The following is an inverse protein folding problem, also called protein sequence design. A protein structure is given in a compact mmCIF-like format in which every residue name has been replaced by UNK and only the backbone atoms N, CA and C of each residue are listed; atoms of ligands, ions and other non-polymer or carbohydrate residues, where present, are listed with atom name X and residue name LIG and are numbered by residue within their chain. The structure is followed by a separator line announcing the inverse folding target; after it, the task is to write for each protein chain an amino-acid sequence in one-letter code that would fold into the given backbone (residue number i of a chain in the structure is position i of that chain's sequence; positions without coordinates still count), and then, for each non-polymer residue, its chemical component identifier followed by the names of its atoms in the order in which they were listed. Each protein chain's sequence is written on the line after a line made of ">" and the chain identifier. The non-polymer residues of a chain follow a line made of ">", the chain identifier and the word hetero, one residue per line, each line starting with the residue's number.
data_IF_160878890124
#
_entry.id   IF_160878890124
#
_cell.length_a   1.000
_cell.length_b   1.000
_cell.length_c   1.000
_cell.angle_alpha   90.00
_cell.angle_beta   90.00
_cell.angle_gamma   90.00
#
_symmetry.space_group_name_H-M   'P 1'
#
loop_
_entity.id
_entity.type
_entity.pdbx_description
1 polymer ?
#
# COMPACT_ATOMS: atom_id res chain seq x y z
N UNK A 1 -1.30 16.50 3.31
CA UNK A 1 -1.28 15.31 3.32
C UNK A 1 -1.46 14.64 5.20
N UNK A 2 -2.95 14.27 4.84
CA UNK A 2 -3.49 14.30 6.21
C UNK A 2 -3.49 12.83 6.90
N UNK A 3 -3.41 11.41 6.65
CA UNK A 3 -3.41 10.04 7.64
C UNK A 3 -2.07 9.35 6.97
N UNK A 4 -1.39 9.27 5.99
CA UNK A 4 -0.12 8.89 5.59
C UNK A 4 -0.49 7.34 5.52
N UNK A 5 -1.73 7.18 5.01
CA UNK A 5 -1.47 5.07 4.45
C UNK A 5 -1.42 5.17 3.34
N UNK A 6 -1.03 3.67 3.58
CA UNK A 6 0.37 3.11 2.85
C UNK A 6 -1.01 2.18 1.94
N UNK A 7 -0.47 1.86 0.45
CA UNK A 7 -0.71 0.65 0.31
C UNK A 7 0.54 -0.05 -0.72
N UNK A 8 0.38 -1.29 -0.74
CA UNK A 8 1.30 -1.96 -1.24
C UNK A 8 0.91 -2.67 -1.73
N UNK A 9 2.07 -3.21 -3.16
CA UNK A 9 1.63 -3.67 -4.61
C UNK A 9 2.48 -4.55 -4.64
N UNK A 10 2.80 -5.75 -5.17
CA UNK A 10 3.97 -6.60 -6.23
C UNK A 10 3.37 -6.25 -7.33
N UNK A 11 4.75 -5.21 -8.09
CA UNK A 11 4.42 -5.48 -9.78
C UNK A 11 5.46 -6.52 -10.68
N UNK A 12 4.95 -6.80 -11.60
CA UNK A 12 5.74 -8.08 -11.80
C UNK A 12 7.03 -7.19 -13.29
N UNK A 13 7.44 -5.90 -13.51
CA UNK A 13 7.41 -5.34 -14.39
C UNK A 13 7.76 -3.49 -14.07
N UNK A 14 8.62 -2.59 -14.60
CA UNK A 14 8.81 -1.44 -14.07
C UNK A 14 8.87 -1.02 -15.56
N UNK A 15 7.45 -0.93 -16.00
CA UNK A 15 6.89 -0.76 -17.25
C UNK A 15 5.71 0.39 -16.95
N UNK A 16 4.95 1.03 -17.99
CA UNK A 16 3.95 1.84 -17.55
C UNK A 16 2.68 0.47 -18.00
N UNK A 17 2.56 -0.39 -18.18
CA UNK A 17 1.27 -1.35 -18.33
C UNK A 17 1.48 -1.98 -17.36
N UNK A 18 2.50 -2.63 -16.75
CA UNK A 18 2.48 -2.63 -15.18
C UNK A 18 1.90 -1.76 -14.07
N UNK A 19 2.41 -0.44 -14.32
CA UNK A 19 2.16 0.55 -12.90
C UNK A 19 0.47 0.82 -13.11
N UNK A 20 -0.17 0.46 -15.01
CA UNK A 20 -1.43 0.84 -15.06
C UNK A 20 -1.79 -0.15 -14.88
N UNK A 21 -1.83 -1.23 -14.41
CA UNK A 21 -2.79 -2.14 -13.78
C UNK A 21 -2.51 -2.43 -12.20
N UNK A 22 -1.87 -2.25 -11.98
CA UNK A 22 -1.74 -1.76 -10.46
C UNK A 22 -2.15 -0.32 -9.84
N UNK A 23 -2.59 0.92 -10.85
CA UNK A 23 -3.08 2.00 -10.45
C UNK A 23 -4.89 1.83 -10.53
N UNK A 24 -5.07 1.06 -11.33
CA UNK A 24 -6.57 0.33 -11.54
C UNK A 24 -6.93 -0.21 -10.62
N UNK A 25 -6.16 -1.06 -9.95
CA UNK A 25 -6.67 -2.07 -9.06
C UNK A 25 -6.05 -1.12 -7.67
N UNK A 26 -5.52 0.10 -7.28
CA UNK A 26 -5.75 0.82 -6.43
C UNK A 26 -6.91 1.75 -6.20
N UNK A 27 -7.24 2.30 -7.24
CA UNK A 27 -8.29 3.08 -7.74
C UNK A 27 -9.52 2.15 -7.18
N UNK A 28 -9.43 1.17 -7.65
CA UNK A 28 -10.85 0.00 -7.48
C UNK A 28 -10.91 -0.36 -6.17
N UNK A 29 -9.79 -0.59 -5.38
CA UNK A 29 -10.08 -0.40 -3.75
C UNK A 29 -10.09 1.16 -2.77
N UNK A 30 -9.70 1.89 -3.26
CA UNK A 30 -9.60 3.35 -2.74
C UNK A 30 -10.16 4.49 -3.29
N UNK A 31 -10.66 4.37 -4.84
CA UNK A 31 -11.17 5.07 -5.35
C UNK A 31 -10.20 6.29 -6.12
N UNK A 32 -11.07 6.83 -7.06
CA UNK A 32 -9.94 7.54 -7.74
C UNK A 32 -8.88 8.97 -6.84
N UNK A 33 -7.85 8.54 -6.64
CA UNK A 33 -7.33 10.00 -6.47
C UNK A 33 -7.81 11.63 -7.28
N UNK A 34 -7.80 12.66 -6.15
CA UNK A 34 -7.72 13.98 -6.97
C UNK A 34 -6.41 14.43 -7.32
N UNK A 35 -5.29 14.08 -6.90
CA UNK A 35 -4.09 14.25 -7.55
C UNK A 35 -2.97 13.26 -7.03
N UNK A 36 -2.06 13.20 -8.12
CA UNK A 36 -0.98 11.94 -7.87
C UNK A 36 0.06 13.07 -7.74
N UNK A 37 1.74 12.30 -7.39
CA UNK A 37 2.71 12.83 -7.03
C UNK A 37 3.29 11.43 -7.13
N UNK A 38 4.49 11.99 -8.05
CA UNK A 38 5.88 10.71 -8.19
C UNK A 38 6.60 11.94 -9.14
N UNK A 39 7.97 10.98 -9.16
CA UNK A 39 8.95 11.13 -9.63
C UNK A 39 9.01 11.04 -11.50
N UNK A 40 10.04 11.53 -12.24
CA UNK A 40 9.66 11.80 -13.74
C UNK A 40 10.29 10.13 -14.31
N UNK A 41 10.53 8.88 -13.47
CA UNK A 41 9.98 7.68 -13.64
C UNK A 41 9.10 7.02 -14.97
N UNK A 42 9.98 6.81 -15.90
CA UNK A 42 9.09 6.78 -17.44
C UNK A 42 7.94 6.02 -17.44
N UNK A 43 7.99 5.30 -16.86
CA UNK A 43 6.61 4.14 -16.27
C UNK A 43 5.46 5.09 -15.60
N UNK A 44 5.86 6.09 -14.68
CA UNK A 44 4.65 7.37 -14.30
C UNK A 44 4.72 8.48 -15.41
N UNK A 45 5.50 8.90 -16.37
CA UNK A 45 5.38 9.85 -17.60
C UNK A 45 4.34 8.82 -18.26
N UNK A 46 4.50 7.98 -18.64
CA UNK A 46 3.63 7.07 -19.39
C UNK A 46 2.28 7.08 -19.00
N UNK A 47 2.21 6.59 -18.03
CA UNK A 47 1.15 6.69 -17.17
C UNK A 47 -0.30 7.95 -17.39
N UNK A 48 0.49 8.70 -16.81
CA UNK A 48 0.28 10.11 -16.60
C UNK A 48 0.00 10.74 -18.12
N UNK A 49 0.87 10.33 -19.22
CA UNK A 49 -0.27 10.63 -20.56
C UNK A 49 -1.30 9.78 -20.88
N UNK A 50 -1.24 8.82 -20.64
CA UNK A 50 -2.42 7.96 -21.26
C UNK A 50 -3.75 8.07 -19.97
N UNK A 51 -3.72 8.60 -18.98
CA UNK A 51 -4.77 9.27 -18.04
C UNK A 51 -5.23 10.49 -18.51
N UNK A 52 -4.57 11.60 -19.16
CA UNK A 52 -4.33 12.48 -19.47
C UNK A 52 -5.16 12.53 -20.91
N UNK A 53 -5.42 11.10 -21.22
CA UNK A 53 -5.87 11.03 -23.05
C UNK A 53 -7.17 10.64 -22.75
N UNK A 54 -7.20 9.85 -22.09
CA UNK A 54 -8.20 9.28 -21.84
C UNK A 54 -9.87 9.80 -20.97
N UNK A 55 -8.90 10.77 -19.89
CA UNK A 55 -9.96 11.80 -19.16
C UNK A 55 -10.54 13.09 -20.64
N UNK A 56 -9.42 13.46 -21.23
CA UNK A 56 -10.14 14.40 -22.38
C UNK A 56 -10.24 13.94 -23.54
N UNK A 57 -10.71 12.49 -23.53
CA UNK A 57 -11.11 12.03 -25.12
C UNK A 57 -12.66 12.40 -24.84
N UNK A 58 -13.10 13.41 -25.88
CA UNK A 58 -14.66 13.62 -26.47
C UNK A 58 -15.80 12.43 -26.11
N UNK A 59 -15.57 11.57 -26.64
CA UNK A 59 -16.32 10.37 -25.89
C UNK A 59 -16.70 10.16 -24.50
N UNK A 60 -15.51 10.30 -23.34
CA UNK A 60 -15.73 10.23 -22.34
C UNK A 60 -15.52 11.38 -21.27
N UNK A 61 -15.88 12.47 -22.12
CA UNK A 61 -16.16 13.82 -21.33
C UNK A 61 -17.48 13.84 -21.22
N UNK A 62 -18.92 13.28 -21.54
CA UNK A 62 -20.14 13.31 -20.93
C UNK A 62 -20.64 12.07 -19.74
N UNK A 63 -19.35 11.16 -19.78
CA UNK A 63 -19.47 10.46 -19.26
C UNK A 63 -18.45 10.90 -17.80
N UNK A 64 -17.55 11.58 -17.83
CA UNK A 64 -16.51 12.03 -16.60
C UNK A 64 -17.44 13.14 -15.69
N UNK A 65 -18.81 13.16 -15.59
CA UNK A 65 -19.63 14.26 -15.30
C UNK A 65 -18.53 15.20 -14.48
N UNK A 66 -17.86 16.35 -15.10
CA UNK A 66 -17.19 18.02 -13.82
C UNK A 66 -16.69 17.35 -12.85
N UNK A 67 -16.76 15.69 -12.41
CA UNK A 67 -16.05 15.52 -10.82
C UNK A 67 -14.92 14.73 -11.10
N UNK A 68 -14.36 14.47 -12.10
CA UNK A 68 -13.53 13.23 -12.25
C UNK A 68 -11.99 14.38 -12.37
N UNK A 69 -11.35 15.36 -11.98
CA UNK A 69 -10.10 15.53 -11.79
C UNK A 69 -9.02 14.89 -11.20
N UNK A 70 -8.53 13.14 -11.60
CA UNK A 70 -7.15 13.64 -11.27
C UNK A 70 -6.26 13.83 -11.67
N UNK A 71 -5.21 15.08 -10.89
CA UNK A 71 -4.49 16.01 -11.61
C UNK A 71 -3.19 15.06 -10.85
N UNK A 72 -2.26 14.86 -12.12
CA UNK A 72 -0.45 14.65 -11.80
C UNK A 72 0.43 15.45 -11.93
N UNK A 73 1.33 15.74 -10.62
CA UNK A 73 2.24 16.23 -10.66
C UNK A 73 3.82 15.30 -10.53
N UNK A 74 4.68 16.28 -11.42
CA UNK A 74 5.85 15.61 -10.94
C UNK A 74 6.87 16.49 -10.35
N UNK A 75 7.60 15.60 -9.92
CA UNK A 75 8.71 16.36 -9.24
C UNK A 75 9.78 17.19 -9.98
N UNK A 76 10.21 19.06 -9.54
CA UNK A 76 10.95 19.48 -10.39
C UNK A 76 12.44 18.71 -10.52
N UNK A 77 13.59 18.72 -11.92
CA UNK A 77 14.41 17.78 -11.34
C UNK A 77 15.29 18.86 -10.44
N UNK A 78 15.77 17.33 -10.11
CA UNK A 78 16.80 17.92 -8.50
C UNK A 78 16.31 18.62 -7.22
N UNK A 79 14.62 18.00 -7.53
CA UNK A 79 13.94 18.38 -5.39
C UNK A 79 13.75 16.69 -5.40
N UNK A 80 14.36 16.22 -4.69
CA UNK A 80 14.39 14.94 -4.18
C UNK A 80 13.57 14.82 -2.81
N UNK A 81 13.54 16.57 -1.56
CA UNK A 81 13.02 16.37 -1.11
C UNK A 81 11.53 16.21 -0.92
N UNK A 82 10.65 16.15 -2.21
CA UNK A 82 9.47 16.42 -2.19
C UNK A 82 8.83 14.97 -2.00
N UNK A 83 9.95 14.14 -1.86
CA UNK A 83 9.96 12.33 -1.99
C UNK A 83 9.98 11.39 -0.54
N UNK A 84 10.26 12.84 0.06
CA UNK A 84 10.75 12.17 1.68
C UNK A 84 9.55 11.24 2.41
N UNK A 85 8.20 11.59 1.97
CA UNK A 85 7.35 10.96 2.72
C UNK A 85 6.79 9.33 2.33
N UNK A 86 7.05 9.62 0.93
CA UNK A 86 6.68 8.31 0.57
C UNK A 86 7.84 7.22 0.35
N UNK A 87 9.21 8.23 0.25
CA UNK A 87 10.57 7.32 0.69
C UNK A 87 10.77 6.79 2.23
N UNK A 88 10.07 7.28 2.93
CA UNK A 88 10.26 6.74 4.56
C UNK A 88 9.25 5.91 4.55
N UNK A 89 7.84 5.94 3.78
CA UNK A 89 7.28 4.42 4.09
C UNK A 89 7.68 3.27 3.26
N UNK A 90 8.52 3.83 2.53
CA UNK A 90 9.02 2.53 1.65
C UNK A 90 10.54 2.03 2.41
N UNK A 91 10.94 2.50 3.14
CA UNK A 91 12.31 2.48 3.87
C UNK A 91 11.26 1.65 5.13
N UNK A 92 10.56 2.02 5.65
CA UNK A 92 9.42 1.01 7.13
C UNK A 92 9.21 0.10 6.49
N UNK A 93 8.69 -0.03 5.04
CA UNK A 93 8.23 -1.42 4.32
C UNK A 93 9.54 -2.28 4.19
N UNK A 94 10.63 -1.92 3.53
CA UNK A 94 11.70 -2.49 3.30
C UNK A 94 12.09 -3.33 4.63
N UNK A 95 11.99 -2.90 5.75
CA UNK A 95 12.84 -2.58 7.27
C UNK A 95 12.01 -4.12 7.64
N UNK A 96 10.52 -4.12 7.38
CA UNK A 96 9.69 -4.79 7.67
C UNK A 96 9.10 -6.06 6.98
N UNK A 97 9.78 -6.11 5.36
CA UNK A 97 9.90 -7.10 4.86
C UNK A 97 11.08 -7.92 4.55
N UNK A 98 12.30 -7.50 5.33
CA UNK A 98 13.91 -8.01 5.85
C UNK A 98 14.07 -8.54 6.83
N UNK A 99 12.87 -8.20 7.81
CA UNK A 99 12.33 -9.24 9.29
C UNK A 99 11.73 -10.30 8.90
N UNK A 100 10.24 -10.18 8.17
CA UNK A 100 9.78 -11.40 7.92
C UNK A 100 10.36 -12.55 6.88
N UNK A 101 11.08 -11.91 5.57
CA UNK A 101 11.08 -12.94 4.45
C UNK A 101 12.42 -14.01 4.88
N UNK A 102 13.28 -13.13 6.03
CA UNK A 102 14.51 -14.19 5.45
C UNK A 102 15.35 -14.34 4.43
N UNK A 103 15.84 -15.35 4.37
CA UNK A 103 16.88 -15.81 2.93
C UNK A 103 16.03 -16.80 2.25
N UNK A 104 14.55 -16.59 2.12
CA UNK A 104 13.90 -18.11 1.72
C UNK A 104 12.99 -17.37 0.35
N UNK A 105 12.79 -18.07 -0.73
CA UNK A 105 12.27 -17.76 -1.94
C UNK A 105 10.58 -17.57 -2.26
N UNK A 106 9.69 -16.72 -2.34
CA UNK A 106 8.74 -16.56 -2.03
C UNK A 106 8.25 -16.44 -3.39
N UNK A 107 6.70 -17.47 -3.35
CA UNK A 107 6.18 -17.45 -4.90
C UNK A 107 5.54 -15.69 -5.04
N UNK A 108 4.76 -15.48 -6.04
CA UNK A 108 4.04 -14.24 -6.04
C UNK A 108 2.88 -14.19 -5.19
N UNK A 109 2.03 -15.02 -5.35
CA UNK A 109 0.75 -15.29 -4.11
C UNK A 109 1.59 -15.24 -2.71
N UNK A 110 2.54 -15.66 -2.28
CA UNK A 110 3.39 -15.80 -0.75
C UNK A 110 3.55 -14.04 -0.75
N UNK A 111 4.39 -13.88 -1.88
CA UNK A 111 5.08 -12.35 -1.27
C UNK A 111 4.10 -11.48 -1.31
N UNK A 112 2.60 -11.14 -2.59
CA UNK A 112 1.28 -10.58 -2.16
C UNK A 112 0.96 -10.54 -0.86
N UNK A 113 0.54 -11.51 0.00
CA UNK A 113 -0.07 -12.02 1.34
C UNK A 113 1.15 -11.22 2.06
N UNK A 114 2.27 -11.69 1.92
CA UNK A 114 3.43 -10.86 2.90
C UNK A 114 3.45 -8.99 3.09
N UNK A 115 3.10 -8.78 1.55
CA UNK A 115 2.79 -7.20 1.42
C UNK A 115 1.43 -6.77 2.05
N UNK A 116 0.22 -7.45 1.87
CA UNK A 116 -0.72 -7.35 2.55
C UNK A 116 -0.77 -6.67 4.09
N UNK A 117 0.32 -8.20 4.73
CA UNK A 117 0.44 -8.05 6.42
C UNK A 117 1.10 -6.33 7.08
N UNK A 118 1.85 -6.55 5.75
CA UNK A 118 3.03 -5.36 6.09
C UNK A 118 2.27 -4.16 6.14
N UNK A 119 1.50 -3.83 4.78
CA UNK A 119 0.93 -2.51 4.80
C UNK A 119 -0.06 -2.77 5.68
N UNK A 120 -0.88 -3.95 6.34
CA UNK A 120 -1.67 -3.69 7.60
C UNK A 120 -0.94 -3.05 9.09
N UNK A 121 0.18 -3.66 9.25
CA UNK A 121 1.28 -3.33 10.12
C UNK A 121 1.41 -2.00 10.09
N UNK A 122 1.68 -1.19 8.92
CA UNK A 122 1.97 -0.10 8.44
C UNK A 122 1.04 1.08 8.87
N UNK A 123 0.01 0.58 8.44
CA UNK A 123 -1.52 1.31 8.83
C UNK A 123 -2.50 1.11 9.81
N UNK A 124 -1.18 0.73 10.91
CA UNK A 124 -2.16 0.32 12.18
C UNK A 124 -1.35 0.89 13.51
N UNK A 125 -0.13 2.07 12.60
CA UNK A 125 0.74 2.94 13.74
C UNK A 125 -0.47 4.23 14.14
N UNK A 126 0.06 4.03 15.34
CA UNK A 126 -1.04 5.29 16.42
C UNK A 126 -0.53 6.79 15.70
N UNK A 127 -1.41 7.52 15.19
CA UNK A 127 -1.75 8.83 15.01
C UNK A 127 -1.66 9.97 16.06
N UNK A 128 -3.18 9.68 16.71
CA UNK A 128 -3.37 10.41 18.02
C UNK A 128 -4.11 9.62 19.18
N UNK A 129 -4.65 10.11 19.92
CA UNK A 129 -5.31 9.51 20.95
C UNK A 129 -7.19 9.41 20.44
N UNK A 130 -7.36 8.33 20.85
CA UNK A 130 -8.96 8.54 20.57
C UNK A 130 -9.73 9.43 21.04
N UNK A 131 -9.51 9.46 22.46
CA UNK A 131 -10.28 10.16 23.23
C UNK A 131 -9.28 10.80 24.30
N UNK A 132 -9.80 11.85 25.01
CA UNK A 132 -8.85 12.70 26.11
C UNK A 132 -8.93 12.38 27.39
N UNK A 133 -9.62 10.62 27.40
CA UNK A 133 -9.63 9.95 29.26
C UNK A 133 -8.66 9.51 29.09
N UNK A 134 -7.59 9.44 30.23
CA UNK A 134 -6.44 8.91 30.34
C UNK A 134 -6.03 7.28 30.49
N UNK A 135 -7.43 6.79 30.43
CA UNK A 135 -7.63 5.26 30.71
C UNK A 135 -8.01 5.26 29.02
N UNK A 136 -8.67 5.43 28.27
CA UNK A 136 -8.70 4.99 26.90
C UNK A 136 -7.90 5.21 26.29
N UNK A 137 -7.15 3.72 25.90
CA UNK A 137 -5.99 3.22 25.08
C UNK A 137 -6.62 3.14 23.89
N UNK A 138 -7.33 3.44 23.46
CA UNK A 138 -7.81 3.34 21.68
C UNK A 138 -6.24 4.73 21.29
N UNK A 139 -6.58 4.38 20.18
CA UNK A 139 -6.29 5.30 19.28
C UNK A 139 -6.08 5.45 17.40
N UNK A 140 -6.38 6.79 16.94
CA UNK A 140 -6.55 6.60 15.46
C UNK A 140 -5.27 6.62 14.94
N UNK A 141 -5.43 5.68 13.85
CA UNK A 141 -4.48 5.03 13.07
C UNK A 141 -5.00 5.38 11.80
N UNK A 142 -3.69 5.60 10.41
CA UNK A 142 -4.29 5.40 9.16
C UNK A 142 -5.36 4.69 8.36
N UNK A 143 -5.47 3.18 9.42
CA UNK A 143 -6.27 1.90 8.97
C UNK A 143 -7.73 2.64 9.36
N UNK A 144 -7.73 3.34 10.39
CA UNK A 144 -9.32 3.91 10.36
C UNK A 144 -9.79 4.71 9.30
N UNK A 145 -8.35 5.43 8.45
CA UNK A 145 -9.36 6.14 7.53
C UNK A 145 -9.29 5.32 6.29
N UNK A 146 -9.36 4.37 6.22
CA UNK A 146 -9.47 3.26 5.17
C UNK A 146 -10.56 2.73 4.82
N UNK A 147 -10.68 1.62 6.34
CA UNK A 147 -11.93 1.12 6.47
C UNK A 147 -12.26 0.85 7.58
N UNK A 148 -12.65 2.25 8.49
CA UNK A 148 -13.49 2.95 9.22
C UNK A 148 -13.44 2.16 10.90
N UNK A 149 -12.42 1.10 10.93
CA UNK A 149 -12.38 0.69 12.23
C UNK A 149 -10.61 0.20 12.10
N UNK A 150 -10.10 -0.57 13.29
CA UNK A 150 -8.61 -0.93 13.38
C UNK A 150 -8.58 -1.95 12.33
N UNK A 151 -7.17 -1.66 11.46
CA UNK A 151 -7.01 -3.56 11.12
C UNK A 151 -6.58 -4.38 11.99
N UNK A 152 -7.93 -5.68 12.14
CA UNK A 152 -7.36 -6.80 12.89
C UNK A 152 -7.11 -8.06 12.01
N UNK A 153 -5.29 -8.40 12.22
CA UNK A 153 -5.04 -9.91 11.90
C UNK A 153 -6.21 -11.30 12.62
N UNK A 154 -6.66 -11.97 11.58
CA UNK A 154 -6.57 -13.03 12.05
C UNK A 154 -6.11 -14.09 13.38
N UNK A 155 -6.94 -14.25 14.43
CA UNK A 155 -5.93 -14.81 14.88
C UNK A 155 -5.36 -16.16 14.95
N UNK A 156 -3.53 -16.55 14.95
CA UNK A 156 -3.33 -17.56 14.77
C UNK A 156 -3.81 -18.48 15.50
N UNK A 157 -4.40 -19.74 14.94
CA UNK A 157 -4.66 -21.38 15.71
C UNK A 157 -3.06 -21.52 16.28
N UNK A 158 -3.06 -21.66 18.17
CA UNK A 158 -2.31 -22.43 18.62
C UNK A 158 -1.63 -23.06 18.13
N UNK A 159 -0.39 -23.32 18.14
CA UNK A 159 0.38 -24.61 17.27
C UNK A 159 0.57 -25.45 18.46
N UNK A 160 -0.18 -26.26 18.39
CA UNK A 160 0.61 -27.96 19.09
C UNK A 160 0.66 -29.15 18.51
N UNK A 161 1.14 -28.90 17.39
CA UNK A 161 1.71 -29.99 16.81
C UNK A 161 2.46 -29.92 15.81
N UNK A 162 4.01 -30.42 15.47
CA UNK A 162 4.72 -31.04 14.87
C UNK A 162 4.40 -31.41 13.66
N UNK A 163 4.02 -30.99 12.35
CA UNK A 163 2.99 -31.49 11.14
C UNK A 163 3.53 -31.00 10.20
N UNK A 164 4.69 -32.03 9.22
CA UNK A 164 5.35 -31.11 7.83
C UNK A 164 4.11 -31.63 6.79
N UNK A 165 4.28 -30.36 5.47
CA UNK A 165 3.79 -30.73 4.44
C UNK A 165 2.19 -29.78 4.74
N UNK A 166 2.72 -28.46 3.42
CA UNK A 166 1.20 -27.36 3.73
C UNK A 166 1.66 -26.53 5.03
N UNK A 167 1.34 -27.23 6.06
CA UNK A 167 1.84 -26.55 7.63
C UNK A 167 2.96 -26.52 7.70
N UNK A 168 3.74 -26.26 7.13
CA UNK A 168 5.34 -25.57 6.95
C UNK A 168 5.27 -24.43 6.44
N UNK A 169 4.86 -24.00 5.18
CA UNK A 169 5.12 -23.00 4.64
C UNK A 169 4.15 -21.86 5.15
N UNK A 170 2.88 -22.36 5.17
CA UNK A 170 1.71 -21.26 6.38
C UNK A 170 2.94 -21.31 7.61
N UNK A 171 2.95 -21.74 8.54
CA UNK A 171 3.65 -22.03 9.23
C UNK A 171 4.92 -20.58 8.99
N UNK A 172 5.56 -21.29 8.35
CA UNK A 172 6.64 -19.94 8.01
C UNK A 172 6.32 -18.77 7.80
N UNK A 173 5.30 -18.43 7.23
CA UNK A 173 4.36 -17.27 6.84
C UNK A 173 4.06 -16.97 8.53
N UNK A 174 3.33 -17.40 9.28
CA UNK A 174 3.00 -16.97 10.38
C UNK A 174 4.01 -16.70 10.91
N UNK A 175 5.54 -16.91 11.72
CA UNK A 175 6.37 -17.12 11.84
C UNK A 175 7.25 -15.88 11.30
N UNK A 176 7.66 -15.53 10.50
CA UNK A 176 7.63 -14.90 9.60
C UNK A 176 7.02 -13.15 10.39
N UNK A 177 5.68 -13.34 10.56
CA UNK A 177 5.01 -12.66 10.95
C UNK A 177 4.50 -12.15 12.52
N UNK A 178 5.01 -13.30 13.13
CA UNK A 178 5.20 -12.79 14.91
C UNK A 178 6.20 -11.61 15.07
N UNK A 179 7.34 -11.74 14.62
CA UNK A 179 8.16 -10.74 14.57
C UNK A 179 7.33 -9.18 14.02
N UNK A 180 6.91 -8.79 13.51
CA UNK A 180 6.04 -7.61 13.30
C UNK A 180 5.20 -7.14 14.21
N UNK A 181 4.51 -7.91 15.42
CA UNK A 181 4.12 -7.18 16.42
C UNK A 181 5.20 -7.01 17.93
#
# INVERSE_FOLDING_TARGET
>A
MTTKAVHLEPVSALSTEAFRLTLDRFVARRGLPSSIYSDCGTNFVGAARQLRQLVNHPDNRDQLSGHIACEWHFNPPGAPHFGGIWEAAVKSAKSLLLRAMNSQVWTLEEFTTVLCRVEAALNSRPLVPASSDPNDLECLTPGHFLVGYPLISIPDPMSTSAQTGLQTRWKLLQQSFQFFW
#
